data_IF_427803655266
#
_entry.id   IF_427803655266
#
_cell.length_a   1.000
_cell.length_b   1.000
_cell.length_c   1.000
_cell.angle_alpha   90.00
_cell.angle_beta   90.00
_cell.angle_gamma   90.00
#
_symmetry.space_group_name_H-M   'P 1'
#
loop_
_entity.id
_entity.type
_entity.pdbx_description
1 polymer ?
#
# COMPACT_ATOMS: atom_id res chain seq x y z
N UNK A 1 -16.55 11.92 4.95
CA UNK A 1 -16.21 10.23 5.01
C UNK A 1 -15.58 9.98 6.40
N UNK A 2 -15.98 8.71 6.55
CA UNK A 2 -15.76 7.96 8.01
C UNK A 2 -14.93 6.83 7.93
N UNK A 3 -13.98 6.08 8.42
CA UNK A 3 -13.60 4.97 8.50
C UNK A 3 -14.01 4.18 9.43
N UNK A 4 -14.35 3.34 9.43
CA UNK A 4 -15.51 2.17 10.49
C UNK A 4 -14.26 1.37 11.58
N UNK A 5 -12.85 1.73 10.54
CA UNK A 5 -12.11 0.75 11.93
C UNK A 5 -10.54 1.94 11.37
N UNK A 6 -10.57 3.13 12.21
CA UNK A 6 -9.52 4.10 11.47
C UNK A 6 -8.19 3.33 12.29
N UNK A 7 -8.35 2.77 13.39
CA UNK A 7 -6.58 1.82 13.92
C UNK A 7 -6.05 1.54 12.76
N UNK A 8 -6.94 0.49 11.60
CA UNK A 8 -6.67 -0.36 10.45
C UNK A 8 -4.98 0.76 9.43
N UNK A 9 -5.51 2.08 10.03
CA UNK A 9 -4.50 3.04 8.97
C UNK A 9 -3.20 2.93 9.61
N UNK A 10 -3.20 2.61 10.82
CA UNK A 10 -1.34 2.53 11.44
C UNK A 10 -0.39 1.05 10.35
N UNK A 11 -1.39 0.12 9.72
CA UNK A 11 -0.71 -0.77 9.03
C UNK A 11 0.11 -0.21 7.80
N UNK A 12 -0.69 1.18 7.16
CA UNK A 12 0.02 1.89 6.28
C UNK A 12 1.13 2.16 6.43
N UNK A 13 1.70 2.17 7.53
CA UNK A 13 3.26 2.41 8.20
C UNK A 13 4.25 1.72 7.67
N UNK A 14 3.82 0.44 7.71
CA UNK A 14 4.92 -0.75 6.94
C UNK A 14 5.33 -0.24 5.66
N UNK A 15 4.55 0.24 4.37
CA UNK A 15 5.15 0.73 3.48
C UNK A 15 6.13 1.58 3.54
N UNK A 16 6.53 2.98 4.24
CA UNK A 16 7.65 3.26 4.60
C UNK A 16 8.33 2.80 5.05
N UNK A 17 8.25 1.69 6.32
CA UNK A 17 9.27 0.78 6.95
C UNK A 17 9.83 -0.01 5.54
N UNK A 18 9.39 -0.78 4.73
CA UNK A 18 9.95 -1.72 4.22
C UNK A 18 10.57 -0.64 2.61
N UNK A 19 10.33 0.51 2.55
CA UNK A 19 11.01 1.20 1.49
C UNK A 19 12.17 1.49 2.34
N UNK A 20 12.25 2.03 3.45
CA UNK A 20 13.62 2.04 4.39
C UNK A 20 14.48 1.05 4.58
N UNK A 21 14.02 -0.45 4.62
CA UNK A 21 14.64 -1.72 4.77
C UNK A 21 15.43 -2.10 3.33
N UNK A 22 14.39 -1.67 2.47
CA UNK A 22 15.05 -1.71 0.47
C UNK A 22 16.03 -0.83 0.55
N UNK A 23 15.84 0.47 0.99
CA UNK A 23 16.95 1.20 0.65
C UNK A 23 18.46 0.71 1.09
N UNK A 24 18.44 0.63 2.52
CA UNK A 24 19.46 -0.35 3.79
C UNK A 24 20.00 -1.50 2.95
N UNK A 25 19.34 -2.19 2.59
CA UNK A 25 19.54 -3.39 1.64
C UNK A 25 20.18 -3.32 0.42
N UNK A 26 19.78 -2.52 0.08
CA UNK A 26 20.73 -1.88 -1.32
C UNK A 26 21.89 -1.14 -1.21
N UNK A 27 21.59 -0.49 -0.63
CA UNK A 27 23.07 0.23 0.18
C UNK A 27 24.13 -0.73 0.66
N UNK A 28 23.82 -1.92 1.31
CA UNK A 28 24.37 -3.14 1.93
C UNK A 28 24.94 -3.84 0.91
N UNK A 29 24.50 -4.11 0.01
CA UNK A 29 24.72 -4.36 -1.46
C UNK A 29 26.00 -4.01 -2.40
N UNK A 30 25.55 -2.63 -1.96
CA UNK A 30 26.69 -2.00 -3.16
C UNK A 30 28.19 -1.69 -2.45
N UNK A 31 27.96 -1.81 -1.08
CA UNK A 31 29.24 -2.12 -0.28
C UNK A 31 29.91 -3.06 -0.26
N UNK A 32 29.08 -4.62 -0.34
CA UNK A 32 29.62 -5.98 -0.80
C UNK A 32 30.20 -6.60 -1.74
N UNK A 33 29.75 -5.93 -2.91
CA UNK A 33 30.32 -5.78 -4.52
C UNK A 33 31.54 -5.29 -4.29
N UNK A 34 32.28 -4.37 -3.38
CA UNK A 34 33.57 -3.83 -3.53
C UNK A 34 34.49 -4.85 -3.62
N UNK A 35 34.57 -6.14 -3.04
CA UNK A 35 34.68 -7.08 -2.28
C UNK A 35 35.40 -8.30 -2.65
N UNK A 36 35.17 -8.05 -4.59
CA UNK A 36 35.32 -9.52 -5.43
C UNK A 36 36.37 -8.39 -6.03
N UNK A 37 38.25 -9.44 -6.59
CA UNK A 37 39.07 -8.69 -7.06
C UNK A 37 39.30 -8.80 -8.34
N UNK A 38 38.02 -7.90 -9.17
CA UNK A 38 37.75 -8.43 -10.68
C UNK A 38 37.22 -6.77 -11.02
N UNK A 39 37.27 -5.67 -11.07
CA UNK A 39 36.69 -3.93 -11.10
C UNK A 39 37.20 -3.83 -11.94
N UNK A 40 38.29 -4.14 -12.76
CA UNK A 40 38.59 -3.81 -14.10
C UNK A 40 37.88 -4.69 -15.54
N UNK A 41 37.58 -6.02 -15.31
CA UNK A 41 36.61 -6.46 -16.24
C UNK A 41 35.12 -6.51 -15.81
N UNK A 42 35.07 -5.60 -14.60
CA UNK A 42 33.44 -5.81 -14.24
C UNK A 42 32.97 -4.25 -15.33
N UNK A 43 33.95 -3.52 -15.35
CA UNK A 43 33.61 -2.16 -16.36
C UNK A 43 33.66 -2.43 -17.76
N UNK A 44 34.31 -2.89 -18.41
CA UNK A 44 33.41 -3.39 -19.77
C UNK A 44 32.56 -3.95 -20.21
N UNK A 45 31.79 -4.65 -19.64
CA UNK A 45 30.66 -5.96 -19.86
C UNK A 45 29.60 -5.01 -18.92
N UNK A 46 29.31 -4.55 -17.92
CA UNK A 46 28.30 -4.02 -17.41
C UNK A 46 27.74 -2.50 -17.78
N UNK A 47 27.31 -2.68 -19.19
CA UNK A 47 26.47 -1.95 -19.77
C UNK A 47 26.00 -0.85 -19.02
N UNK A 48 25.62 0.33 -18.82
CA UNK A 48 24.87 1.17 -17.88
C UNK A 48 23.17 0.10 -17.51
N UNK A 49 22.99 -0.65 -16.74
CA UNK A 49 21.90 -1.53 -16.88
C UNK A 49 21.03 -0.17 -16.03
N UNK A 50 19.75 -0.09 -16.32
CA UNK A 50 18.74 1.11 -16.36
C UNK A 50 18.63 0.63 -14.86
N UNK A 51 18.68 1.15 -13.92
CA UNK A 51 18.81 1.55 -12.79
C UNK A 51 17.43 1.92 -11.92
N UNK A 52 16.22 1.91 -12.77
CA UNK A 52 15.15 2.55 -12.77
C UNK A 52 14.46 1.18 -12.97
N UNK A 53 14.92 0.09 -14.01
CA UNK A 53 13.96 -0.82 -13.97
C UNK A 53 14.10 -1.85 -12.99
N UNK A 54 15.25 -1.97 -12.03
CA UNK A 54 15.35 -2.49 -11.02
C UNK A 54 14.85 -2.40 -10.11
N UNK A 55 13.85 -0.74 -9.76
CA UNK A 55 13.22 -0.34 -8.97
C UNK A 55 11.51 -1.10 -9.07
N UNK A 56 11.05 -1.10 -10.68
CA UNK A 56 9.79 -0.95 -11.21
C UNK A 56 9.21 -2.21 -10.39
N UNK A 57 9.73 -3.70 -9.59
CA UNK A 57 9.12 -4.78 -9.33
C UNK A 57 8.91 -4.37 -7.94
N UNK A 58 9.68 -4.26 -7.04
CA UNK A 58 8.87 -3.33 -5.63
C UNK A 58 8.26 -2.56 -5.11
N UNK A 59 8.79 -1.54 -6.07
CA UNK A 59 7.77 -0.36 -6.19
C UNK A 59 5.84 -0.59 -6.22
N UNK A 60 6.32 -1.54 -7.30
CA UNK A 60 4.43 -1.95 -7.89
C UNK A 60 4.06 -3.04 -6.55
N UNK A 61 4.99 -3.83 -5.98
CA UNK A 61 4.46 -4.43 -4.46
C UNK A 61 3.91 -3.64 -3.75
N UNK A 62 4.77 -2.48 -3.66
CA UNK A 62 4.19 -1.69 -2.20
C UNK A 62 3.36 -1.01 -2.18
N UNK A 63 2.92 -0.73 -3.67
CA UNK A 63 1.50 -0.01 -4.34
C UNK A 63 0.29 -1.09 -4.19
N UNK A 64 0.36 -2.70 -4.47
CA UNK A 64 -0.11 -3.38 -4.42
C UNK A 64 -0.98 -3.69 -2.87
N UNK A 65 0.11 -3.47 -1.55
CA UNK A 65 0.19 -3.53 -0.48
C UNK A 65 -0.15 -2.81 0.09
N UNK A 66 -0.16 -1.12 0.09
CA UNK A 66 -1.17 0.26 0.14
C UNK A 66 -2.22 -0.17 -0.53
N UNK A 67 -2.72 -0.39 -1.56
CA UNK A 67 -4.26 -0.49 -2.02
C UNK A 67 -4.66 -1.10 -0.43
N UNK A 68 -4.07 -2.53 -0.89
CA UNK A 68 -5.09 -3.92 -0.13
C UNK A 68 -5.26 -3.41 1.19
N UNK A 69 -4.08 -2.96 1.97
CA UNK A 69 -4.42 -1.93 3.54
C UNK A 69 -5.13 -1.30 3.53
N UNK A 70 -5.73 -0.33 2.62
CA UNK A 70 -6.56 0.66 2.59
C UNK A 70 -7.96 0.36 2.04
N UNK A 71 -8.14 -0.83 0.94
CA UNK A 71 -9.46 -1.58 1.18
C UNK A 71 -9.70 -2.21 2.08
N UNK A 72 -8.85 -2.92 3.35
CA UNK A 72 -9.03 -3.54 4.57
C UNK A 72 -9.94 -2.76 5.49
N UNK A 73 -9.39 -1.39 5.15
CA UNK A 73 -9.99 0.34 6.43
C UNK A 73 -11.27 0.43 6.08
N UNK A 74 -11.90 -0.60 5.00
CA UNK A 74 -13.15 -0.46 4.50
C UNK A 74 -13.82 1.20 4.34
N UNK A 75 -13.02 2.03 3.30
CA UNK A 75 -13.93 3.57 2.84
C UNK A 75 -15.33 3.50 3.13
N UNK A 76 -15.62 4.11 3.88
CA UNK A 76 -17.12 4.43 3.98
C UNK A 76 -17.80 5.74 3.36
N UNK A 77 -18.42 5.88 2.38
CA UNK A 77 -18.86 7.10 2.15
C UNK A 77 -20.54 7.37 2.70
N UNK A 78 -20.45 7.77 3.77
CA UNK A 78 -21.50 8.41 4.63
C UNK A 78 -22.67 8.71 3.29
N UNK A 79 -24.04 8.46 2.89
CA UNK A 79 -24.48 9.52 1.89
C UNK A 79 -25.97 9.72 2.78
N UNK A 80 -26.43 10.67 2.69
CA UNK A 80 -27.52 11.06 3.33
C UNK A 80 -28.87 10.62 2.29
N UNK A 81 -29.68 9.65 2.84
CA UNK A 81 -30.70 9.05 2.63
C UNK A 81 -32.03 9.33 2.70
N UNK A 82 -33.49 9.93 1.79
CA UNK A 82 -34.31 10.41 2.45
C UNK A 82 -35.04 9.18 3.35
N UNK A 83 -35.74 9.66 4.46
CA UNK A 83 -36.12 8.48 5.89
C UNK A 83 -37.58 8.82 5.36
N UNK A 84 -37.66 8.32 4.49
CA UNK A 84 -39.45 7.90 4.47
C UNK A 84 -39.87 7.01 5.55
N UNK A 85 -40.85 7.65 6.62
CA UNK A 85 -40.93 6.93 7.68
C UNK A 85 -42.87 7.10 7.20
N UNK A 86 -42.99 6.01 7.32
CA UNK A 86 -44.60 5.54 6.74
C UNK A 86 -45.05 4.66 7.91
N UNK A 87 -45.72 5.98 8.55
CA UNK A 87 -46.33 5.64 9.78
C UNK A 87 -48.03 5.12 9.82
N UNK A 88 -47.88 3.61 9.28
CA UNK A 88 -49.27 3.38 9.15
C UNK A 88 -49.87 3.05 10.26
N UNK A 89 -51.19 3.62 11.08
CA UNK A 89 -51.87 3.45 11.61
C UNK A 89 -53.26 2.74 11.04
N UNK A 90 -53.19 1.60 11.33
CA UNK A 90 -54.20 0.78 11.67
C UNK A 90 -55.69 0.68 12.50
N UNK A 91 -56.35 1.09 12.23
CA UNK A 91 -57.65 1.10 13.19
C UNK A 91 -58.47 0.01 12.74
N UNK A 92 -58.87 -0.95 13.58
CA UNK A 92 -59.84 -1.62 13.36
C UNK A 92 -61.08 -2.06 14.33
N UNK A 93 -62.26 -1.32 13.64
CA UNK A 93 -63.79 -1.81 14.64
C UNK A 93 -64.08 -2.76 14.62
N UNK A 94 -64.05 -3.59 15.69
CA UNK A 94 -64.79 -4.38 16.32
C UNK A 94 -66.17 -4.61 16.86
N UNK A 95 -68.04 -4.46 16.20
CA UNK A 95 -68.67 -4.37 16.62
C UNK A 95 -69.20 -5.70 18.02
#
# INVERSE_FOLDING_TARGET
MSFQAPFWLLLLLIVPVAVLVYVWAQGRRTKYAVRFTNLELLGTVVSDSPRWKRHVPPVLLLVALALLLTAIARPERTTQVPREQATVILVMDVS
#
